data_IF_834019026531
#
_entry.id   IF_834019026531
#
_cell.length_a   1.000
_cell.length_b   1.000
_cell.length_c   1.000
_cell.angle_alpha   90.00
_cell.angle_beta   90.00
_cell.angle_gamma   90.00
#
_symmetry.space_group_name_H-M   'P 1'
#
loop_
_entity.id
_entity.type
_entity.pdbx_description
1 polymer ?
#
# COMPACT_ATOMS: atom_id res chain seq x y z
N UNK A 1 -35.79 9.92 -10.84
CA UNK A 1 -35.64 9.56 -12.25
C UNK A 1 -34.63 8.61 -11.90
N UNK A 2 -34.95 7.41 -12.07
CA UNK A 2 -33.99 6.34 -11.92
C UNK A 2 -32.75 6.87 -12.95
N UNK A 3 -31.28 6.75 -12.76
CA UNK A 3 -30.36 6.85 -13.70
C UNK A 3 -29.86 5.13 -13.81
N UNK A 4 -30.45 4.34 -15.03
CA UNK A 4 -30.41 3.19 -15.61
C UNK A 4 -28.36 2.94 -15.74
N UNK A 5 -28.23 2.21 -14.85
CA UNK A 5 -26.62 1.87 -14.99
C UNK A 5 -26.69 1.20 -16.70
N UNK A 6 -26.05 2.15 -17.76
CA UNK A 6 -25.46 1.94 -18.79
C UNK A 6 -24.59 0.70 -18.48
N UNK A 7 -24.68 -0.53 -19.36
CA UNK A 7 -23.67 -1.13 -19.75
C UNK A 7 -23.48 -0.85 -21.27
N UNK A 8 -22.29 -0.15 -21.47
CA UNK A 8 -21.88 0.46 -23.05
C UNK A 8 -20.71 -0.68 -23.62
N UNK A 9 -21.40 -1.42 -24.21
CA UNK A 9 -20.93 -2.84 -25.05
C UNK A 9 -20.09 -2.19 -26.39
N UNK A 10 -18.94 -1.55 -25.89
CA UNK A 10 -18.29 -1.31 -27.34
C UNK A 10 -17.53 -2.30 -28.32
N UNK A 11 -18.28 -2.58 -29.46
CA UNK A 11 -18.08 -3.37 -30.55
C UNK A 11 -16.37 -3.32 -30.98
N UNK A 12 -15.54 -2.29 -30.84
CA UNK A 12 -14.75 -2.00 -31.38
C UNK A 12 -13.40 -2.29 -30.22
N UNK A 13 -14.21 -2.64 -28.70
CA UNK A 13 -13.08 -2.74 -27.74
C UNK A 13 -13.42 -3.90 -27.02
N UNK A 14 -12.62 -4.41 -26.76
CA UNK A 14 -12.04 -6.15 -25.86
C UNK A 14 -12.85 -6.17 -24.38
N UNK A 15 -13.58 -4.81 -24.17
CA UNK A 15 -13.86 -4.41 -22.68
C UNK A 15 -14.82 -4.35 -22.22
N UNK A 16 -15.37 -4.46 -21.15
CA UNK A 16 -16.87 -4.42 -20.74
C UNK A 16 -16.49 -3.26 -20.03
N UNK A 17 -17.04 -1.72 -20.06
CA UNK A 17 -17.03 -0.92 -18.86
C UNK A 17 -17.97 -0.83 -18.13
N UNK A 18 -18.23 -0.94 -16.64
CA UNK A 18 -19.08 -1.08 -15.98
C UNK A 18 -19.40 0.61 -15.33
N UNK A 19 -19.35 1.63 -15.85
CA UNK A 19 -19.81 3.30 -15.26
C UNK A 19 -21.00 3.31 -14.00
N UNK A 20 -20.85 3.43 -12.76
CA UNK A 20 -21.38 3.35 -11.56
C UNK A 20 -20.88 4.70 -10.86
N UNK A 21 -21.19 5.68 -10.71
CA UNK A 21 -20.30 6.65 -9.51
C UNK A 21 -20.15 6.28 -8.38
N UNK A 22 -21.26 4.95 -7.53
CA UNK A 22 -20.98 4.04 -6.82
C UNK A 22 -19.88 2.94 -6.77
N UNK A 23 -19.51 2.63 -7.72
CA UNK A 23 -18.78 1.66 -8.02
C UNK A 23 -18.34 1.37 -9.27
N UNK A 24 -17.19 1.88 -9.27
CA UNK A 24 -15.96 1.97 -10.56
C UNK A 24 -15.35 0.73 -10.99
N UNK A 25 -15.85 -0.32 -11.24
CA UNK A 25 -15.23 -1.55 -11.67
C UNK A 25 -15.44 -1.48 -13.28
N UNK A 26 -14.18 -1.70 -13.69
CA UNK A 26 -13.56 -1.54 -14.96
C UNK A 26 -13.58 -3.21 -15.03
N UNK A 27 -13.77 -4.28 -15.90
CA UNK A 27 -13.63 -5.48 -16.52
C UNK A 27 -12.36 -6.12 -16.75
N UNK A 28 -11.69 -4.88 -17.43
CA UNK A 28 -10.53 -5.04 -18.48
C UNK A 28 -9.79 -3.98 -19.11
N UNK A 29 -8.68 -3.59 -18.71
CA UNK A 29 -8.09 -1.98 -18.79
C UNK A 29 -6.52 -2.47 -19.55
N UNK A 30 -6.41 -1.58 -20.37
CA UNK A 30 -5.25 -1.05 -20.98
C UNK A 30 -4.89 0.25 -20.43
N UNK A 31 -3.46 0.72 -21.22
CA UNK A 31 -3.31 2.07 -20.98
C UNK A 31 -4.18 3.16 -21.94
N UNK A 32 -4.70 2.70 -22.97
CA UNK A 32 -5.91 3.65 -23.87
C UNK A 32 -6.58 3.45 -23.28
N UNK A 33 -7.08 2.70 -22.29
CA UNK A 33 -8.04 3.14 -21.23
C UNK A 33 -8.04 4.19 -20.03
N UNK A 34 -6.68 4.98 -19.94
CA UNK A 34 -6.79 5.70 -18.93
C UNK A 34 -6.81 7.33 -19.90
N UNK A 35 -7.98 7.81 -20.08
CA UNK A 35 -8.12 9.49 -20.62
C UNK A 35 -7.65 10.11 -19.94
N UNK A 36 -6.72 10.53 -18.88
CA UNK A 36 -5.84 11.32 -18.11
C UNK A 36 -4.96 10.52 -17.22
N UNK A 37 -3.86 11.22 -16.50
CA UNK A 37 -3.69 11.22 -15.75
C UNK A 37 -4.39 11.24 -14.02
N UNK A 38 -5.27 11.99 -14.18
CA UNK A 38 -6.38 12.12 -12.97
C UNK A 38 -7.07 10.18 -13.39
N UNK A 39 -7.54 9.76 -14.26
CA UNK A 39 -8.19 8.91 -14.15
C UNK A 39 -7.57 7.33 -13.80
N UNK A 40 -5.93 7.16 -14.35
CA UNK A 40 -5.30 6.43 -13.55
C UNK A 40 -4.91 6.60 -12.17
N UNK A 41 -4.74 7.76 -11.57
CA UNK A 41 -4.54 7.71 -10.42
C UNK A 41 -5.78 7.55 -9.69
N UNK A 42 -6.87 7.88 -9.86
CA UNK A 42 -8.80 7.48 -9.71
C UNK A 42 -8.67 5.99 -9.13
N UNK A 43 -8.06 5.06 -10.64
CA UNK A 43 -8.05 4.02 -10.40
C UNK A 43 -6.85 3.09 -9.41
N UNK A 44 -5.97 3.33 -9.22
CA UNK A 44 -4.77 2.99 -8.42
C UNK A 44 -5.76 3.05 -6.87
N UNK A 45 -6.01 4.45 -6.71
CA UNK A 45 -6.58 4.57 -5.33
C UNK A 45 -7.85 3.86 -5.27
N UNK A 46 -8.65 3.70 -6.06
CA UNK A 46 -9.72 2.38 -6.33
C UNK A 46 -9.24 1.18 -5.56
N UNK A 47 -8.34 1.29 -6.23
CA UNK A 47 -7.97 -0.67 -5.85
C UNK A 47 -7.10 -0.61 -4.48
N UNK A 48 -6.60 0.63 -3.95
CA UNK A 48 -6.04 0.62 -2.75
C UNK A 48 -7.41 0.20 -1.45
N UNK A 49 -8.37 1.15 -1.93
CA UNK A 49 -9.54 1.24 -1.33
C UNK A 49 -10.27 -0.26 -0.70
N UNK A 50 -10.44 -1.13 -2.07
CA UNK A 50 -10.76 -2.26 -2.34
C UNK A 50 -9.80 -3.21 -1.19
N UNK A 51 -8.41 -3.25 -1.73
CA UNK A 51 -7.79 -3.46 -0.48
C UNK A 51 -7.95 -3.53 1.11
N UNK A 52 -7.47 -2.45 1.33
CA UNK A 52 -7.69 -2.01 2.58
C UNK A 52 -8.98 -2.64 2.84
N UNK A 53 -10.10 -3.00 2.83
CA UNK A 53 -11.27 -3.33 3.02
C UNK A 53 -11.90 -4.86 2.91
N UNK A 54 -10.72 -5.46 2.07
CA UNK A 54 -11.12 -6.77 1.82
C UNK A 54 -10.85 -7.58 2.63
N UNK A 55 -11.46 -8.77 2.93
CA UNK A 55 -11.42 -9.67 4.31
C UNK A 55 -9.98 -9.91 4.66
N UNK A 56 -9.27 -10.61 3.03
CA UNK A 56 -7.44 -10.89 2.98
C UNK A 56 -6.79 -9.85 3.51
N UNK A 57 -6.95 -8.60 2.83
CA UNK A 57 -5.93 -7.28 3.95
C UNK A 57 -6.07 -7.24 5.30
N UNK A 58 -7.28 -8.06 5.84
CA UNK A 58 -7.57 -8.05 7.22
C UNK A 58 -7.06 -9.32 7.71
N UNK A 59 -7.31 -10.18 7.41
CA UNK A 59 -6.40 -11.27 8.06
C UNK A 59 -5.01 -11.38 7.81
N UNK A 60 -4.19 -10.52 6.76
CA UNK A 60 -2.78 -10.56 6.30
C UNK A 60 -2.32 -9.57 7.95
N UNK A 61 -3.42 -8.34 8.67
CA UNK A 61 -2.72 -7.26 9.34
C UNK A 61 -3.08 -8.44 10.56
N UNK A 62 -4.17 -9.33 10.62
CA UNK A 62 -4.27 -9.82 11.86
C UNK A 62 -3.17 -11.20 12.29
N UNK A 63 -2.39 -11.81 10.81
CA UNK A 63 -1.26 -12.43 10.71
C UNK A 63 -0.05 -11.83 11.65
N UNK A 64 -0.18 -10.08 11.29
CA UNK A 64 1.19 -9.97 11.63
C UNK A 64 0.81 -9.90 13.47
N UNK A 65 -0.08 -9.26 13.60
CA UNK A 65 -0.18 -8.89 15.02
C UNK A 65 -0.34 -10.27 15.79
N UNK A 66 -1.05 -11.42 15.38
CA UNK A 66 -1.78 -12.29 16.41
C UNK A 66 -0.62 -13.78 16.08
N UNK A 67 -0.01 -13.66 15.06
CA UNK A 67 0.49 -14.69 14.85
C UNK A 67 2.03 -14.94 14.81
N UNK A 68 2.60 -13.55 13.95
CA UNK A 68 3.86 -13.31 14.22
C UNK A 68 4.21 -12.27 15.63
N UNK A 69 3.27 -12.03 16.43
CA UNK A 69 3.69 -11.08 17.70
C UNK A 69 3.97 -9.88 17.57
N UNK A 70 3.84 -9.28 16.34
CA UNK A 70 3.98 -8.17 16.21
C UNK A 70 3.38 -6.96 16.48
N UNK A 71 2.97 -6.98 17.46
CA UNK A 71 1.73 -6.48 18.52
C UNK A 71 1.86 -4.91 19.53
N UNK A 72 2.85 -4.59 19.33
CA UNK A 72 3.69 -3.39 19.79
C UNK A 72 4.06 -2.60 18.96
N UNK A 73 4.23 -0.62 19.26
CA UNK A 73 4.52 -0.09 18.57
C UNK A 73 6.17 -0.15 18.51
N UNK A 74 6.59 -0.34 17.17
CA UNK A 74 8.45 -0.21 16.93
C UNK A 74 8.92 1.28 17.52
N UNK A 75 8.84 2.03 17.89
CA UNK A 75 9.02 3.14 18.20
C UNK A 75 8.88 3.75 19.75
N UNK A 76 7.59 3.61 19.92
CA UNK A 76 7.37 3.45 21.35
C UNK A 76 7.35 2.16 22.39
N UNK A 77 7.39 0.82 21.90
CA UNK A 77 7.30 -0.12 22.43
C UNK A 77 6.11 -0.41 23.21
N UNK A 78 4.70 0.38 23.19
CA UNK A 78 3.40 0.53 23.73
C UNK A 78 3.12 -0.69 22.79
N UNK A 79 2.19 -1.62 23.35
CA UNK A 79 1.85 -3.09 23.42
C UNK A 79 0.15 -2.25 23.01
N UNK A 80 -0.77 -3.65 22.18
CA UNK A 80 -2.03 -3.52 21.99
C UNK A 80 -2.69 -3.52 22.60
N UNK A 81 -2.31 -4.81 23.53
CA UNK A 81 -3.46 -4.40 25.32
C UNK A 81 -3.66 -3.08 25.40
N UNK A 82 -2.78 -2.37 25.23
CA UNK A 82 -2.84 -0.92 26.03
C UNK A 82 -3.48 0.50 25.13
N UNK A 83 -2.92 -0.13 23.68
CA UNK A 83 -3.59 0.87 22.85
C UNK A 83 -3.81 0.47 21.44
N UNK A 84 -4.40 1.03 20.57
CA UNK A 84 -4.47 0.82 19.06
C UNK A 84 -3.61 0.80 18.53
N UNK A 85 -2.70 -0.11 17.76
CA UNK A 85 -1.88 -0.52 16.56
C UNK A 85 -1.92 -0.22 15.35
N UNK A 86 -1.67 0.36 14.47
CA UNK A 86 -2.05 0.32 12.99
C UNK A 86 -0.58 -0.38 12.35
N UNK A 87 -1.13 -1.38 11.55
CA UNK A 87 0.65 -2.07 10.31
C UNK A 87 0.56 -0.96 9.10
N UNK A 88 1.54 -0.15 9.54
CA UNK A 88 1.72 1.04 8.33
C UNK A 88 2.77 0.55 7.31
N UNK A 89 2.33 0.72 5.86
CA UNK A 89 3.35 0.41 5.10
C UNK A 89 4.42 1.01 4.66
N UNK A 90 5.44 0.65 4.49
CA UNK A 90 6.75 1.38 4.60
C UNK A 90 7.33 1.75 3.24
N UNK A 91 7.79 0.72 3.11
CA UNK A 91 8.11 -0.06 1.88
C UNK A 91 7.85 -1.00 0.79
N UNK A 92 6.90 -0.84 -0.38
CA UNK A 92 6.62 0.59 -0.51
C UNK A 92 4.95 0.89 -0.06
N UNK A 93 4.72 2.28 -0.16
CA UNK A 93 3.46 2.45 0.40
C UNK A 93 2.57 1.48 -0.32
N UNK A 94 1.44 1.37 0.38
CA UNK A 94 0.05 0.45 -0.27
C UNK A 94 0.01 1.22 -2.10
N UNK A 95 -0.31 2.50 -1.81
CA UNK A 95 -0.45 3.28 -3.34
C UNK A 95 0.63 3.09 -4.22
N UNK A 96 1.59 3.14 -4.11
CA UNK A 96 2.89 2.32 -4.65
C UNK A 96 2.92 1.17 -4.82
N UNK A 97 2.72 0.37 -4.38
CA UNK A 97 2.57 -1.44 -4.75
C UNK A 97 1.73 -1.54 -5.86
N UNK A 98 0.41 -0.75 -5.35
CA UNK A 98 -0.88 -0.91 -6.81
C UNK A 98 -0.27 -0.16 -8.18
N UNK A 99 0.95 0.90 -7.42
CA UNK A 99 0.90 1.76 -9.12
C UNK A 99 1.76 0.68 -10.09
N UNK A 100 2.71 0.13 -8.98
CA UNK A 100 3.49 -0.57 -9.36
C UNK A 100 3.30 -1.57 -10.59
N UNK A 101 2.43 -2.44 -9.55
CA UNK A 101 1.55 -3.50 -10.13
C UNK A 101 0.49 -3.12 -11.53
N UNK A 102 0.16 -1.76 -11.89
CA UNK A 102 -0.48 -1.59 -13.20
C UNK A 102 0.39 -1.22 -13.92
N UNK A 103 1.42 -0.40 -14.01
CA UNK A 103 2.72 -0.23 -14.73
C UNK A 103 2.97 -1.79 -15.08
N UNK A 104 3.33 -2.11 -14.48
CA UNK A 104 3.73 -3.26 -15.20
C UNK A 104 2.87 -4.41 -15.94
N UNK A 105 1.77 -4.31 -15.67
CA UNK A 105 0.66 -5.15 -16.81
C UNK A 105 0.78 -4.10 -18.25
N UNK A 106 0.78 -2.84 -18.02
CA UNK A 106 0.87 -1.41 -19.16
C UNK A 106 2.00 -1.75 -20.08
N UNK A 107 3.24 -1.77 -19.07
CA UNK A 107 4.37 -1.94 -19.55
C UNK A 107 4.89 -3.34 -20.54
N UNK A 108 4.39 -4.46 -19.88
CA UNK A 108 3.89 -6.06 -20.68
C UNK A 108 2.98 -6.04 -21.24
N UNK A 109 2.29 -4.92 -21.51
CA UNK A 109 1.09 -4.91 -22.59
C UNK A 109 0.06 -6.33 -22.38
N UNK A 110 0.07 -6.78 -20.85
CA UNK A 110 -0.97 -7.26 -20.81
C UNK A 110 -2.55 -6.71 -20.53
N UNK A 111 -3.75 -7.66 -20.95
CA UNK A 111 -5.11 -7.05 -19.78
C UNK A 111 -4.88 -7.39 -18.30
N UNK A 112 -5.96 -6.40 -17.57
CA UNK A 112 -5.84 -6.42 -16.45
C UNK A 112 -7.10 -6.06 -16.24
N UNK A 113 -7.74 -6.23 -14.94
CA UNK A 113 -8.89 -6.14 -14.31
C UNK A 113 -8.65 -5.55 -13.01
N UNK A 114 -9.67 -4.18 -11.92
CA UNK A 114 -9.38 -4.18 -11.02
C UNK A 114 -8.99 -5.74 -9.74
N UNK A 115 -9.94 -6.73 -9.93
CA UNK A 115 -9.84 -7.54 -9.13
C UNK A 115 -8.14 -8.47 -9.33
N UNK A 116 -7.65 -8.49 -10.83
CA UNK A 116 -6.29 -8.91 -11.22
C UNK A 116 -5.22 -7.95 -9.74
N UNK A 117 -5.39 -6.76 -9.90
CA UNK A 117 -4.75 -5.69 -9.13
C UNK A 117 -4.42 -6.15 -8.00
N UNK A 118 -6.05 -5.98 -7.36
CA UNK A 118 -6.01 -6.34 -5.91
C UNK A 118 -5.40 -7.70 -5.48
N UNK A 119 -5.70 -9.01 -6.17
CA UNK A 119 -5.16 -10.37 -6.56
C UNK A 119 -3.45 -10.08 -6.16
N UNK A 120 -3.27 -10.00 -7.08
CA UNK A 120 -1.38 -9.67 -7.15
C UNK A 120 -1.21 -9.00 -5.49
N UNK A 121 -1.53 -7.53 -5.58
CA UNK A 121 -1.48 -7.13 -4.42
C UNK A 121 -1.61 -7.69 -2.76
N UNK A 122 -2.61 -8.74 -2.74
CA UNK A 122 -3.20 -9.47 -1.69
C UNK A 122 -1.98 -10.56 -1.46
N UNK A 123 -1.29 -10.97 -2.71
CA UNK A 123 -0.84 -12.13 -2.71
C UNK A 123 1.01 -11.96 -2.20
N UNK A 124 1.17 -10.56 -2.69
CA UNK A 124 2.67 -9.67 -2.45
C UNK A 124 2.39 -9.60 -0.93
N UNK A 125 1.47 -8.95 -0.56
CA UNK A 125 1.66 -9.46 0.62
C UNK A 125 1.38 -10.45 2.01
N UNK A 126 0.78 -11.64 0.99
CA UNK A 126 0.88 -13.06 1.99
C UNK A 126 2.46 -13.49 1.41
N UNK A 127 3.05 -13.22 0.26
CA UNK A 127 4.27 -13.36 0.68
C UNK A 127 5.36 -12.64 1.48
N UNK A 128 4.80 -12.42 2.31
CA UNK A 128 5.50 -11.29 3.07
C UNK A 128 6.50 -10.00 2.48
N UNK A 129 6.59 -9.85 0.70
CA UNK A 129 7.22 -8.82 0.01
C UNK A 129 6.99 -7.49 -0.20
N UNK A 130 6.40 -6.94 1.14
CA UNK A 130 6.44 -5.44 1.52
C UNK A 130 7.05 -5.40 2.91
N UNK A 131 7.85 -3.73 2.80
CA UNK A 131 7.50 -3.68 4.23
C UNK A 131 6.93 -2.88 4.83
N UNK A 132 6.96 -3.06 6.56
CA UNK A 132 5.79 -2.34 6.73
C UNK A 132 6.47 -2.65 8.31
N UNK A 133 5.41 -1.60 9.20
CA UNK A 133 6.04 -1.46 10.87
C UNK A 133 4.66 -0.90 11.62
N UNK A 134 4.76 -1.62 12.65
CA UNK A 134 3.56 -1.54 13.52
C UNK A 134 3.66 -0.38 14.43
N UNK A 135 2.84 0.80 14.19
CA UNK A 135 2.68 1.94 15.07
C UNK A 135 1.86 2.58 15.83
N UNK A 136 1.74 3.07 16.88
CA UNK A 136 0.72 3.95 16.97
C UNK A 136 0.24 4.67 16.33
N UNK A 137 -1.29 5.00 16.26
CA UNK A 137 -1.78 5.59 15.59
C UNK A 137 -0.96 7.28 15.36
N UNK A 138 -0.94 7.80 16.95
CA UNK A 138 0.09 8.74 17.16
C UNK A 138 1.09 9.35 16.44
N UNK A 139 2.30 7.99 16.29
CA UNK A 139 3.27 8.09 15.74
C UNK A 139 3.16 7.93 14.14
N UNK A 140 1.78 6.97 13.42
CA UNK A 140 1.29 6.76 12.11
C UNK A 140 1.32 8.39 11.38
N UNK A 141 0.48 9.23 12.44
CA UNK A 141 0.22 10.72 11.82
C UNK A 141 1.56 11.87 11.71
N UNK A 142 2.37 11.26 13.11
CA UNK A 142 3.56 12.11 12.97
C UNK A 142 4.42 11.69 11.67
N UNK A 143 4.64 10.25 10.96
CA UNK A 143 5.39 9.93 9.96
C UNK A 143 4.60 10.65 8.94
N UNK A 144 3.57 10.70 8.40
CA UNK A 144 2.39 10.93 7.49
C UNK A 144 2.61 12.92 7.06
N UNK A 145 3.42 13.50 8.60
CA UNK A 145 2.96 14.83 8.72
C UNK A 145 4.59 15.12 8.60
N UNK A 146 5.58 14.52 8.00
CA UNK A 146 6.87 14.32 8.08
C UNK A 146 7.61 15.02 9.49
N UNK A 147 7.05 14.47 10.69
CA UNK A 147 7.45 15.10 11.96
C UNK A 147 8.43 13.69 12.42
N UNK A 148 8.19 12.70 11.54
CA UNK A 148 8.74 11.15 12.43
C UNK A 148 9.22 10.40 11.21
N UNK A 149 11.05 9.83 11.06
CA UNK A 149 11.27 9.45 10.36
C UNK A 149 11.61 7.81 10.99
N UNK A 150 11.40 6.93 10.17
CA UNK A 150 11.06 5.32 10.23
C UNK A 150 13.02 4.68 10.17
N UNK A 151 13.22 4.57 10.95
CA UNK A 151 15.04 3.54 10.56
C UNK A 151 14.44 2.74 10.22
N UNK A 152 15.35 2.10 8.81
CA UNK A 152 15.37 0.65 7.95
C UNK A 152 15.28 -0.37 9.17
N UNK A 153 16.33 -0.30 9.82
CA UNK A 153 15.95 -1.69 10.83
C UNK A 153 15.01 -2.33 11.21
N UNK A 154 13.79 -1.30 11.31
CA UNK A 154 12.03 -1.11 12.51
C UNK A 154 11.76 -1.72 10.92
N UNK A 155 11.61 -1.97 9.85
CA UNK A 155 10.36 -2.49 8.70
C UNK A 155 10.41 -3.75 8.65
N UNK A 156 9.55 -4.63 8.60
CA UNK A 156 9.82 -6.21 8.68
C UNK A 156 9.49 -6.57 7.55
N UNK A 157 9.11 -7.75 7.12
CA UNK A 157 9.18 -7.93 5.80
C UNK A 157 10.17 -8.01 4.67
N UNK A 158 10.14 -8.66 3.18
CA UNK A 158 11.09 -8.64 2.55
C UNK A 158 10.85 -7.52 1.64
N UNK A 159 10.75 -5.65 2.18
CA UNK A 159 10.58 -5.19 1.05
C UNK A 159 12.17 -4.63 0.12
N UNK A 160 12.92 -5.54 0.07
CA UNK A 160 14.11 -5.53 -0.95
C UNK A 160 13.89 -6.77 -1.98
N UNK A 161 12.46 -7.39 -2.28
CA UNK A 161 11.59 -8.38 -3.28
C UNK A 161 11.11 -7.41 -4.28
N UNK A 162 10.33 -6.91 -3.19
CA UNK A 162 9.54 -5.55 -4.29
C UNK A 162 10.66 -4.39 -4.62
N UNK A 163 11.45 -3.95 -3.85
CA UNK A 163 13.24 -2.95 -4.83
C UNK A 163 13.07 -3.77 -5.86
N UNK A 164 13.62 -4.85 -5.75
CA UNK A 164 14.21 -6.02 -7.17
C UNK A 164 13.65 -6.10 -8.26
N UNK A 165 12.38 -6.26 -8.10
CA UNK A 165 11.25 -6.62 -9.19
C UNK A 165 10.24 -5.61 -9.22
N UNK A 166 9.93 -5.27 -8.75
CA UNK A 166 8.66 -3.85 -8.58
C UNK A 166 9.07 -2.31 -9.12
N UNK A 167 10.50 -1.96 -8.67
CA UNK A 167 10.66 -0.56 -8.26
C UNK A 167 10.74 -0.09 -9.86
N UNK A 168 11.01 -1.01 -10.73
CA UNK A 168 11.50 -0.70 -12.23
C UNK A 168 10.46 0.15 -12.98
N UNK A 169 8.74 -0.44 -12.57
CA UNK A 169 7.72 0.06 -12.96
C UNK A 169 7.54 1.41 -12.16
N UNK A 170 8.17 1.74 -11.81
CA UNK A 170 7.42 3.19 -10.63
C UNK A 170 8.24 4.54 -11.51
N UNK A 171 8.12 5.30 -11.29
CA UNK A 171 8.47 6.59 -11.92
C UNK A 171 9.28 7.07 -10.41
N UNK A 172 10.17 8.22 -10.86
CA UNK A 172 11.53 8.69 -10.63
C UNK A 172 11.23 9.42 -8.90
N UNK A 173 10.05 10.19 -8.76
CA UNK A 173 9.37 10.77 -7.55
C UNK A 173 9.14 9.59 -6.51
N UNK A 174 8.81 8.48 -7.18
CA UNK A 174 8.18 6.95 -5.97
C UNK A 174 9.38 6.47 -5.45
N UNK A 175 10.80 6.58 -7.01
CA UNK A 175 11.93 6.01 -6.60
C UNK A 175 12.73 6.83 -5.30
N UNK A 176 12.48 7.95 -5.68
CA UNK A 176 13.17 8.72 -4.34
C UNK A 176 13.19 8.77 -3.25
N UNK A 177 11.58 8.58 -3.06
CA UNK A 177 10.73 8.37 -1.99
C UNK A 177 11.24 7.23 -1.28
N UNK A 178 11.23 5.90 -2.05
CA UNK A 178 11.98 4.74 -1.41
C UNK A 178 13.53 4.73 -0.88
N UNK A 179 14.18 5.51 -1.88
CA UNK A 179 15.62 5.72 -1.73
C UNK A 179 15.78 6.36 -0.16
N UNK A 180 14.77 7.54 -0.41
CA UNK A 180 14.94 8.11 1.24
C UNK A 180 14.64 7.43 2.67
N UNK A 181 13.64 6.60 2.39
CA UNK A 181 13.35 5.70 3.27
C UNK A 181 14.18 4.75 3.78
N UNK A 182 14.86 3.89 2.83
CA UNK A 182 16.27 3.21 2.35
C UNK A 182 17.30 3.96 3.30
N UNK A 183 17.57 5.06 3.46
CA UNK A 183 18.81 5.71 3.90
C UNK A 183 17.95 6.37 5.15
N UNK A 184 17.22 5.86 5.92
CA UNK A 184 17.16 6.86 7.51
C UNK A 184 17.93 5.22 8.08
N UNK A 185 18.35 5.49 8.82
CA UNK A 185 19.21 4.54 10.32
C UNK A 185 18.74 5.24 11.39
N UNK A 186 19.25 4.81 12.59
CA UNK A 186 19.09 5.05 14.06
C UNK A 186 19.99 6.55 13.79
N UNK A 187 21.38 6.61 13.50
CA UNK A 187 22.12 7.42 13.67
C UNK A 187 21.53 8.65 12.58
N UNK A 188 20.84 9.02 12.12
CA UNK A 188 20.33 9.66 10.84
C UNK A 188 18.85 10.05 11.00
N UNK A 189 18.07 9.27 11.72
CA UNK A 189 16.31 9.86 12.10
C UNK A 189 15.87 10.64 13.05
N UNK A 190 14.92 11.38 12.73
CA UNK A 190 14.62 12.82 13.11
C UNK A 190 14.15 13.13 14.83
N UNK A 191 14.34 11.65 15.59
CA UNK A 191 14.19 11.23 16.73
C UNK A 191 15.21 10.02 17.27
N UNK A 192 14.89 9.79 18.92
CA UNK A 192 15.66 8.89 19.50
C UNK A 192 15.38 8.65 20.55
N UNK A 193 15.81 7.22 20.56
CA UNK A 193 14.79 6.41 21.83
C UNK A 193 14.57 7.55 23.28
N UNK A 194 15.73 8.27 23.47
CA UNK A 194 14.94 8.61 24.47
C UNK A 194 14.01 9.94 24.49
N UNK A 195 13.37 10.43 23.37
CA UNK A 195 12.41 10.96 23.12
C UNK A 195 11.03 10.24 23.20
N UNK A 196 11.02 8.80 22.72
CA UNK A 196 9.92 7.93 23.41
C UNK A 196 10.48 6.89 23.98
N UNK A 197 10.51 6.81 25.42
CA UNK A 197 11.28 6.44 26.53
C UNK A 197 9.95 4.93 26.19
N UNK A 198 10.41 3.85 26.08
CA UNK A 198 9.21 2.75 26.70
C UNK A 198 8.75 2.93 27.55
N UNK A 199 7.13 3.00 27.82
CA UNK A 199 6.68 3.03 29.02
C UNK A 199 7.11 2.02 30.30
N UNK A 200 7.75 2.49 31.68
CA UNK A 200 8.23 2.02 32.23
C UNK A 200 7.70 1.06 32.66
N UNK A 201 7.93 -0.43 32.52
CA UNK A 201 7.36 -1.86 33.28
C UNK A 201 6.71 -1.58 34.52
N UNK A 202 5.69 -0.87 34.35
CA UNK A 202 5.11 -1.26 36.05
C UNK A 202 4.92 -2.50 36.44
#
# INVERSE_FOLDING_TARGET
MDKKDQITINSNVETLELYSEMYPFTLSLRISNFHSEADYKKFIKSCEMIIRRSAEYKQWRDYIIDVLQINECMITHERMDEVTIEVHHHIPSLFGLVKALVNKHIEENTEFCTFDICTEAIEVHFKNRVGYVTLLKSMHEKFHNGRLSIPIGFVKGDYNYFVRHYSKHLDEADLDTIQSRLAVNEGNCSWSRDDYPAAAKA
#
